data_IF_091425020746
#
_entry.id   IF_091425020746
#
_cell.length_a   1.000
_cell.length_b   1.000
_cell.length_c   1.000
_cell.angle_alpha   90.00
_cell.angle_beta   90.00
_cell.angle_gamma   90.00
#
_symmetry.space_group_name_H-M   'P 1'
#
loop_
_entity.id
_entity.type
_entity.pdbx_description
1 polymer ?
#
# COMPACT_ATOMS: atom_id res chain seq x y z
N UNK A 1 -8.81 -2.55 2.01
CA UNK A 1 -8.46 -1.27 2.43
C UNK A 1 -8.01 -0.17 1.84
N UNK A 2 -7.23 -0.16 0.71
CA UNK A 2 -6.50 0.51 -0.06
C UNK A 2 -7.55 1.56 -0.72
N UNK A 3 -8.01 0.53 -1.64
CA UNK A 3 -9.47 1.33 -2.30
C UNK A 3 -10.73 1.77 -1.57
N UNK A 4 -10.70 1.74 0.04
CA UNK A 4 -11.99 2.22 0.91
C UNK A 4 -10.93 3.75 1.57
N UNK A 5 -9.80 3.70 1.58
CA UNK A 5 -9.25 4.72 1.82
C UNK A 5 -8.85 5.71 0.21
N UNK A 6 -8.42 4.99 -0.60
CA UNK A 6 -9.00 5.71 -2.15
C UNK A 6 -10.16 7.14 -2.15
N UNK A 7 -11.54 6.56 -1.56
CA UNK A 7 -12.42 6.43 -1.82
C UNK A 7 -12.83 7.68 -0.96
N UNK A 8 -12.08 7.76 -0.23
CA UNK A 8 -12.39 8.69 0.95
C UNK A 8 -11.88 10.04 1.03
N UNK A 9 -11.24 10.15 -0.21
CA UNK A 9 -10.04 11.40 -0.59
C UNK A 9 -10.83 12.10 -1.50
N UNK A 10 -11.61 11.48 -1.76
CA UNK A 10 -12.41 12.62 -2.55
C UNK A 10 -12.71 14.41 -2.25
N UNK A 11 -13.00 14.36 -1.09
CA UNK A 11 -12.82 16.24 -0.27
C UNK A 11 -11.49 16.92 -1.36
N UNK A 12 -10.98 16.31 -1.52
CA UNK A 12 -9.51 16.84 -1.74
C UNK A 12 -8.96 16.34 -3.18
N UNK A 13 -9.28 15.15 -4.01
CA UNK A 13 -9.07 15.33 -4.77
C UNK A 13 -10.33 14.15 -5.62
N UNK A 14 -10.76 14.23 -7.19
CA UNK A 14 -11.82 13.26 -7.48
C UNK A 14 -10.69 11.98 -7.99
N UNK A 15 -10.63 10.75 -7.25
CA UNK A 15 -10.33 9.89 -7.23
C UNK A 15 -10.24 9.34 -8.63
N UNK A 16 -11.30 9.01 -9.46
CA UNK A 16 -11.97 8.60 -10.58
C UNK A 16 -11.28 9.26 -11.49
N UNK A 17 -10.70 10.40 -11.65
CA UNK A 17 -10.00 11.16 -12.26
C UNK A 17 -8.76 11.18 -12.27
N UNK A 18 -7.93 10.45 -11.27
CA UNK A 18 -6.16 10.23 -11.29
C UNK A 18 -5.79 9.61 -12.40
N UNK A 19 -4.85 9.41 -12.29
CA UNK A 19 -4.37 8.10 -13.30
C UNK A 19 -3.43 7.67 -12.08
N UNK A 20 -3.94 6.14 -12.46
CA UNK A 20 -3.24 4.94 -11.51
C UNK A 20 -1.77 4.72 -12.40
N UNK A 21 -1.17 4.40 -11.49
CA UNK A 21 0.47 3.90 -11.92
C UNK A 21 1.01 3.17 -11.10
N UNK A 22 1.04 1.62 -11.73
CA UNK A 22 1.08 0.61 -10.51
C UNK A 22 2.10 -0.27 -11.64
N UNK A 23 2.35 -1.84 -10.57
CA UNK A 23 3.00 -2.71 -11.10
C UNK A 23 2.23 -3.89 -11.43
N UNK A 24 1.41 -4.62 -12.34
CA UNK A 24 0.47 -5.33 -12.39
C UNK A 24 0.59 -6.78 -12.41
N UNK A 25 1.95 -7.00 -12.65
CA UNK A 25 2.89 -8.19 -13.08
C UNK A 25 1.72 -9.42 -14.11
N UNK A 26 1.72 -10.68 -13.98
CA UNK A 26 0.27 -11.36 -15.06
C UNK A 26 -0.38 -10.89 -14.23
N UNK A 27 -1.13 -10.78 -12.91
CA UNK A 27 -1.95 -10.33 -12.51
C UNK A 27 -2.97 -9.60 -11.93
N UNK A 28 -2.72 -7.92 -12.68
CA UNK A 28 -3.48 -6.94 -12.52
C UNK A 28 -4.51 -6.76 -11.35
N UNK A 29 -4.51 -7.59 -10.20
CA UNK A 29 -5.64 -7.65 -9.53
C UNK A 29 -5.52 -6.64 -8.69
N UNK A 30 -4.67 -5.10 -8.05
CA UNK A 30 -5.20 -4.10 -7.96
C UNK A 30 -5.72 -2.87 -9.06
N UNK A 31 -5.66 -3.06 -10.29
CA UNK A 31 -6.27 -2.71 -11.75
C UNK A 31 -7.55 -2.72 -11.95
N UNK A 32 -7.68 -3.95 -11.85
CA UNK A 32 -9.41 -4.57 -11.86
C UNK A 32 -10.23 -3.94 -10.67
N UNK A 33 -9.43 -4.43 -9.31
CA UNK A 33 -9.82 -4.08 -8.05
C UNK A 33 -10.25 -2.22 -8.28
N UNK A 34 -9.51 -1.49 -8.57
CA UNK A 34 -9.17 0.15 -8.68
C UNK A 34 -9.86 0.46 -9.28
N UNK A 35 -10.09 -0.17 -10.60
CA UNK A 35 -10.96 0.30 -11.45
C UNK A 35 -12.84 0.03 -11.49
N UNK A 36 -12.95 -1.10 -11.39
CA UNK A 36 -14.21 -1.52 -11.12
C UNK A 36 -14.74 -0.62 -9.37
N UNK A 37 -13.74 -0.81 -8.12
CA UNK A 37 -14.43 0.70 -7.20
C UNK A 37 -14.61 1.72 -7.31
N UNK A 38 -13.78 2.11 -8.11
CA UNK A 38 -13.18 3.67 -8.23
C UNK A 38 -13.43 4.37 -9.50
N UNK A 39 -13.86 3.52 -10.52
CA UNK A 39 -13.77 3.89 -12.06
C UNK A 39 -12.98 4.37 -12.43
N UNK A 40 -11.40 4.45 -11.98
CA UNK A 40 -10.33 5.08 -12.71
C UNK A 40 -10.02 4.23 -14.21
N UNK A 41 -9.86 5.53 -14.65
CA UNK A 41 -9.98 5.02 -16.40
C UNK A 41 -8.55 5.24 -17.05
N UNK A 42 -7.31 5.62 -16.59
CA UNK A 42 -6.20 6.24 -16.68
C UNK A 42 -5.40 5.58 -16.12
N UNK A 43 -4.90 4.18 -16.86
CA UNK A 43 -4.17 3.37 -16.11
C UNK A 43 -2.84 2.64 -16.85
N UNK A 44 -1.47 3.14 -15.86
CA UNK A 44 -0.67 2.68 -16.25
C UNK A 44 0.25 1.47 -15.61
N UNK A 45 0.53 0.55 -16.43
CA UNK A 45 1.39 -0.22 -15.92
C UNK A 45 2.79 -0.55 -15.64
N UNK A 46 3.80 -0.89 -15.14
CA UNK A 46 5.39 -0.38 -15.30
C UNK A 46 5.89 -1.76 -15.07
N UNK A 47 6.77 -2.80 -15.61
CA UNK A 47 6.98 -3.89 -15.97
C UNK A 47 8.76 -4.01 -16.43
N UNK A 48 9.36 -4.03 -15.20
CA UNK A 48 10.81 -4.54 -15.47
C UNK A 48 11.26 -6.02 -16.17
N UNK A 49 10.25 -6.93 -16.67
CA UNK A 49 10.77 -7.77 -17.24
C UNK A 49 10.02 -8.14 -18.03
N UNK A 50 11.17 -7.83 -19.25
CA UNK A 50 11.19 -8.00 -20.42
C UNK A 50 11.18 -9.13 -21.42
N UNK A 51 11.55 -10.16 -20.13
CA UNK A 51 11.12 -12.06 -20.87
C UNK A 51 9.83 -12.39 -20.38
N UNK A 52 8.64 -11.72 -20.15
CA UNK A 52 7.34 -11.88 -19.55
C UNK A 52 6.67 -10.94 -19.99
N UNK A 53 7.28 -9.74 -21.61
CA UNK A 53 6.47 -8.77 -21.93
C UNK A 53 4.76 -9.33 -22.70
N UNK A 54 5.20 -10.78 -23.18
CA UNK A 54 3.92 -11.36 -24.08
C UNK A 54 3.20 -12.21 -23.31
N UNK A 55 3.25 -12.71 -22.20
CA UNK A 55 2.47 -12.58 -20.92
C UNK A 55 2.04 -11.79 -20.35
N UNK A 56 1.97 -10.66 -19.97
CA UNK A 56 1.82 -9.47 -19.67
C UNK A 56 0.73 -8.91 -20.40
N UNK A 57 1.03 -8.80 -21.57
CA UNK A 57 0.23 -8.19 -22.60
C UNK A 57 -0.76 -8.97 -22.76
N UNK A 58 -0.83 -10.24 -22.87
CA UNK A 58 -1.86 -11.81 -22.80
C UNK A 58 -2.62 -11.39 -21.53
N UNK A 59 -2.39 -11.04 -20.16
CA UNK A 59 -3.04 -11.00 -19.59
C UNK A 59 -3.59 -9.69 -18.94
N UNK A 60 -3.52 -8.62 -19.67
CA UNK A 60 -4.05 -7.51 -19.53
C UNK A 60 -5.74 -6.93 -19.45
N UNK A 61 -6.52 -6.74 -18.20
CA UNK A 61 -7.79 -7.34 -18.28
C UNK A 61 -8.49 -6.14 -18.63
N UNK A 62 -8.22 -5.30 -19.16
CA UNK A 62 -8.46 -3.98 -19.33
C UNK A 62 -8.30 -3.20 -20.38
N UNK A 63 -8.58 -2.46 -21.60
CA UNK A 63 -8.13 -1.97 -22.71
C UNK A 63 -7.82 -0.46 -22.47
N UNK A 64 -7.81 0.46 -20.97
CA UNK A 64 -7.39 1.56 -20.56
C UNK A 64 -6.23 1.69 -19.52
N UNK A 65 -5.89 0.53 -19.59
CA UNK A 65 -4.25 -0.09 -18.89
C UNK A 65 -3.02 0.14 -20.18
N UNK A 66 -2.43 1.15 -20.13
CA UNK A 66 -1.21 1.24 -20.76
C UNK A 66 -0.19 0.80 -20.49
N UNK A 67 0.77 -0.07 -21.35
CA UNK A 67 2.03 -0.79 -20.74
C UNK A 67 2.96 -0.15 -20.99
N UNK A 68 3.80 0.36 -19.84
CA UNK A 68 5.22 0.78 -19.80
C UNK A 68 6.19 -0.34 -19.28
N UNK A 69 7.10 -0.99 -20.41
CA UNK A 69 8.29 -1.97 -20.37
C UNK A 69 9.37 -1.56 -20.11
N UNK A 70 9.41 -1.12 -18.30
CA UNK A 70 11.15 0.16 -18.27
C UNK A 70 11.14 -0.64 -16.72
N UNK A 71 11.78 0.52 -16.14
CA UNK A 71 12.43 0.05 -14.33
C UNK A 71 11.55 0.99 -14.05
N UNK A 72 10.94 0.98 -12.44
CA UNK A 72 10.12 2.18 -11.91
C UNK A 72 10.60 3.58 -12.27
N UNK A 73 12.12 3.95 -11.76
CA UNK A 73 12.87 4.90 -11.83
C UNK A 73 12.06 5.56 -12.95
N UNK A 74 12.96 4.85 -14.05
CA UNK A 74 12.89 5.55 -15.46
C UNK A 74 11.27 5.64 -15.60
N UNK A 75 10.19 5.07 -15.77
CA UNK A 75 9.05 4.86 -15.98
C UNK A 75 8.65 6.29 -15.14
N UNK A 76 8.67 6.85 -14.13
CA UNK A 76 8.72 7.69 -13.05
C UNK A 76 9.15 9.09 -13.46
N UNK A 77 10.58 8.95 -14.33
CA UNK A 77 11.41 10.00 -15.19
C UNK A 77 10.74 10.22 -16.17
N UNK A 78 9.86 9.26 -16.95
CA UNK A 78 9.20 9.85 -18.50
C UNK A 78 7.47 9.93 -18.02
N UNK A 79 6.97 9.59 -17.28
CA UNK A 79 5.74 10.47 -16.56
C UNK A 79 5.87 11.80 -16.56
N UNK A 80 4.79 12.61 -17.01
CA UNK A 80 4.11 13.75 -16.44
C UNK A 80 3.28 14.11 -14.94
N UNK A 81 4.06 13.89 -14.20
CA UNK A 81 3.38 13.06 -12.79
C UNK A 81 3.01 14.36 -12.18
N UNK A 82 3.97 16.10 -12.62
CA UNK A 82 3.10 17.29 -12.29
C UNK A 82 1.95 18.01 -12.89
N UNK A 83 1.49 16.95 -14.13
CA UNK A 83 0.00 17.19 -14.82
C UNK A 83 -0.91 17.40 -14.71
N UNK A 84 -1.50 16.27 -13.60
CA UNK A 84 -2.77 15.78 -12.90
C UNK A 84 -2.10 14.99 -11.72
N UNK A 85 -3.24 14.79 -10.62
CA UNK A 85 -3.43 13.67 -9.68
C UNK A 85 -3.10 12.52 -9.95
N UNK A 86 -2.08 11.37 -9.22
CA UNK A 86 -2.05 10.47 -9.76
C UNK A 86 -1.94 9.48 -8.52
N UNK A 87 -2.57 8.28 -8.43
CA UNK A 87 -2.33 7.16 -7.62
C UNK A 87 -1.51 6.46 -8.08
N UNK A 88 -0.22 6.32 -7.02
CA UNK A 88 1.16 5.73 -7.57
C UNK A 88 0.86 4.35 -6.61
N UNK A 89 1.35 3.14 -6.93
CA UNK A 89 1.42 2.45 -6.27
C UNK A 89 3.08 1.42 -6.53
N UNK A 90 3.91 1.85 -5.80
CA UNK A 90 4.84 1.26 -5.75
C UNK A 90 5.14 -0.26 -5.37
N UNK A 91 4.72 -1.26 -5.99
CA UNK A 91 4.38 -2.85 -5.34
C UNK A 91 5.56 -3.56 -5.85
N UNK A 92 6.58 -3.66 -4.94
CA UNK A 92 7.90 -4.07 -4.97
C UNK A 92 7.74 -5.49 -4.15
N UNK A 93 8.61 -6.34 -4.85
CA UNK A 93 8.44 -7.82 -3.93
C UNK A 93 9.95 -7.89 -3.64
N UNK A 94 10.95 -7.07 -3.87
CA UNK A 94 11.92 -6.73 -3.12
C UNK A 94 12.27 -6.18 -1.62
N UNK A 95 13.58 -6.30 -0.85
CA UNK A 95 13.69 -5.55 0.14
C UNK A 95 13.67 -4.21 -0.37
N UNK A 96 14.23 -3.31 1.05
CA UNK A 96 14.14 -2.00 0.82
C UNK A 96 15.83 -1.57 0.06
N UNK A 97 15.74 -0.79 -0.69
CA UNK A 97 17.14 -1.23 -1.66
C UNK A 97 17.12 0.67 -2.05
N UNK A 98 18.21 1.05 -2.18
CA UNK A 98 18.70 2.42 -3.23
C UNK A 98 17.27 2.93 -3.85
N UNK A 99 17.38 1.99 -5.09
CA UNK A 99 16.37 2.55 -5.85
C UNK A 99 14.78 2.43 -5.71
N UNK A 100 14.21 1.53 -4.83
CA UNK A 100 13.07 2.01 -3.65
C UNK A 100 13.07 3.28 -3.42
N UNK A 101 13.85 3.98 -2.43
CA UNK A 101 13.80 4.89 -1.83
C UNK A 101 14.21 6.50 -3.15
N UNK A 102 14.71 6.10 -3.97
CA UNK A 102 14.80 7.08 -5.05
C UNK A 102 13.55 6.96 -6.07
N UNK A 103 12.67 6.19 -6.16
CA UNK A 103 11.27 6.14 -6.70
C UNK A 103 10.60 6.74 -5.89
N UNK A 104 10.28 6.43 -4.79
CA UNK A 104 9.64 6.95 -3.50
C UNK A 104 9.62 8.73 -3.19
N UNK A 105 10.92 9.13 -3.64
CA UNK A 105 11.73 10.48 -3.53
C UNK A 105 10.92 11.09 -4.70
N UNK A 106 11.09 10.36 -5.88
CA UNK A 106 10.91 11.13 -7.63
C UNK A 106 9.48 11.28 -7.87
N UNK A 107 8.78 9.81 -6.86
CA UNK A 107 7.16 10.19 -6.94
C UNK A 107 6.56 11.42 -6.23
N UNK A 108 7.38 11.51 -5.00
CA UNK A 108 6.96 12.63 -4.29
C UNK A 108 7.52 13.71 -4.74
N UNK A 109 8.59 14.19 -5.08
CA UNK A 109 9.14 15.57 -5.45
C UNK A 109 8.10 16.05 -6.45
N UNK A 110 7.58 15.48 -7.30
CA UNK A 110 7.06 15.90 -8.85
C UNK A 110 5.67 15.91 -8.71
N UNK A 111 4.99 14.70 -8.07
CA UNK A 111 3.62 14.34 -8.32
C UNK A 111 2.94 15.89 -7.83
N UNK A 112 1.75 16.03 -8.34
CA UNK A 112 0.99 17.07 -8.15
C UNK A 112 -0.22 16.91 -6.90
N UNK A 113 -0.19 18.10 -6.54
CA UNK A 113 -1.12 17.95 -5.05
C UNK A 113 -2.46 17.65 -5.81
N UNK A 114 -2.67 16.81 -4.33
CA UNK A 114 -4.38 15.91 -4.44
C UNK A 114 -3.68 14.27 -5.04
N UNK A 115 -1.92 13.70 -5.51
CA UNK A 115 -1.58 12.69 -5.53
C UNK A 115 -1.39 11.73 -4.34
N UNK A 116 -1.71 10.23 -4.13
CA UNK A 116 -1.55 9.54 -3.25
C UNK A 116 -0.18 8.64 -3.95
N UNK A 117 0.87 8.34 -3.06
CA UNK A 117 2.07 7.91 -2.99
C UNK A 117 1.69 6.48 -2.02
N UNK A 118 1.90 5.45 -2.82
CA UNK A 118 2.05 3.63 -1.69
C UNK A 118 3.32 3.26 -2.07
N UNK A 119 3.93 2.64 -1.31
CA UNK A 119 5.08 1.96 -1.62
C UNK A 119 4.80 0.59 -0.42
N UNK A 120 5.12 -0.72 -1.32
CA UNK A 120 5.11 -1.85 -0.63
C UNK A 120 6.71 -2.52 -1.12
N UNK A 121 6.88 -3.36 0.24
CA UNK A 121 7.95 -3.83 0.63
C UNK A 121 8.49 -4.95 0.96
N UNK A 122 9.18 -5.98 0.71
CA UNK A 122 9.20 -7.04 1.56
C UNK A 122 10.25 -6.76 2.75
N UNK A 123 9.72 -7.21 3.82
CA UNK A 123 10.81 -6.78 5.23
C UNK A 123 10.79 -8.03 6.02
N UNK A 124 10.89 -9.44 5.11
CA UNK A 124 11.20 -10.79 5.91
C UNK A 124 12.94 -10.78 6.35
N UNK A 125 13.25 -11.17 7.34
CA UNK A 125 14.41 -11.02 8.04
C UNK A 125 15.02 -11.72 6.82
N UNK A 126 16.55 -10.82 7.22
CA UNK A 126 18.05 -11.83 6.83
C UNK A 126 18.91 -12.20 7.46
N UNK A 127 19.82 -12.81 7.25
CA UNK A 127 20.61 -13.46 7.58
C UNK A 127 22.15 -13.57 7.02
N UNK A 128 23.12 -13.33 8.23
CA UNK A 128 24.85 -13.54 7.53
C UNK A 128 24.50 -12.36 6.65
N UNK A 129 25.90 -12.59 5.81
CA UNK A 129 26.12 -11.15 5.15
C UNK A 129 25.66 -10.78 4.12
N UNK A 130 24.52 -11.22 4.15
CA UNK A 130 23.18 -10.61 3.36
C UNK A 130 22.80 -9.30 4.09
N UNK A 131 22.69 -9.89 5.65
CA UNK A 131 22.27 -8.84 6.71
C UNK A 131 22.75 -7.75 6.26
N UNK A 132 24.42 -7.89 6.95
CA UNK A 132 25.50 -7.32 7.35
C UNK A 132 25.63 -6.18 5.91
N UNK A 133 25.53 -6.39 4.62
CA UNK A 133 25.22 -5.56 3.32
C UNK A 133 24.12 -4.97 3.52
N UNK A 134 23.27 -5.24 3.83
CA UNK A 134 22.06 -4.09 4.12
C UNK A 134 21.66 -3.36 5.07
N UNK A 135 22.65 -3.60 6.40
CA UNK A 135 22.78 -2.72 7.70
C UNK A 135 23.82 -1.82 7.09
N UNK A 136 25.02 -1.98 6.25
CA UNK A 136 25.92 -1.32 5.89
C UNK A 136 25.16 0.00 4.96
N UNK A 137 24.62 -1.14 4.05
CA UNK A 137 23.72 0.24 2.81
C UNK A 137 23.07 1.46 3.57
N UNK A 138 22.32 1.43 4.73
CA UNK A 138 21.76 1.49 5.09
C UNK A 138 22.14 2.41 6.55
N UNK A 139 23.58 1.98 6.94
CA UNK A 139 24.26 2.51 8.43
C UNK A 139 23.66 3.76 8.64
N UNK A 140 23.68 4.13 9.90
CA UNK A 140 23.46 4.68 11.28
C UNK A 140 22.06 5.43 12.09
N UNK A 141 20.94 4.42 11.30
CA UNK A 141 19.51 4.81 11.48
C UNK A 141 19.79 4.01 13.22
N UNK A 142 19.86 4.71 14.51
CA UNK A 142 19.33 4.47 15.79
C UNK A 142 18.51 3.78 15.63
N UNK A 143 18.58 2.63 16.45
CA UNK A 143 17.17 1.48 16.48
C UNK A 143 18.06 0.19 15.16
N UNK A 144 19.25 -0.27 15.00
CA UNK A 144 19.59 -1.23 14.42
C UNK A 144 18.86 -2.66 15.07
N UNK A 145 18.36 -3.43 14.10
CA UNK A 145 17.67 -4.55 14.90
C UNK A 145 19.10 -5.33 15.66
N UNK A 146 18.03 -6.03 16.46
CA UNK A 146 19.26 -7.13 17.80
C UNK A 146 19.35 -8.28 16.90
N UNK A 147 20.80 -8.72 16.92
CA UNK A 147 21.16 -10.21 15.94
C UNK A 147 20.54 -10.89 16.24
N UNK A 148 20.53 -10.91 17.54
CA UNK A 148 20.06 -12.42 18.55
C UNK A 148 18.79 -11.99 19.03
N UNK A 149 18.05 -11.29 18.53
CA UNK A 149 16.41 -11.50 18.89
C UNK A 149 15.68 -12.35 17.48
N UNK A 150 15.10 -13.72 18.14
CA UNK A 150 14.23 -14.38 17.20
C UNK A 150 12.90 -13.69 16.87
N UNK A 151 12.59 -12.50 17.12
CA UNK A 151 11.71 -11.93 17.39
C UNK A 151 11.70 -10.63 15.91
N UNK A 152 13.01 -10.75 15.45
CA UNK A 152 13.57 -9.71 14.74
C UNK A 152 12.60 -8.88 13.30
N UNK A 153 11.63 -9.83 12.93
CA UNK A 153 11.06 -9.47 11.57
C UNK A 153 10.12 -8.00 12.00
N UNK A 154 9.69 -7.57 13.48
CA UNK A 154 9.04 -6.25 13.58
C UNK A 154 10.48 -4.93 13.90
N UNK A 155 12.11 -5.26 14.21
CA UNK A 155 12.23 -4.05 13.71
C UNK A 155 13.12 -4.20 12.56
N UNK A 156 13.21 -5.19 11.43
CA UNK A 156 13.32 -4.69 9.85
C UNK A 156 12.32 -4.32 9.48
N UNK A 157 10.94 -4.43 9.86
CA UNK A 157 9.94 -3.62 9.29
C UNK A 157 10.00 -2.32 10.18
N UNK A 158 10.19 -2.16 11.61
CA UNK A 158 10.15 -0.63 11.85
C UNK A 158 11.52 -0.02 11.50
N UNK A 159 12.73 -0.88 10.53
CA UNK A 159 14.09 -0.02 10.38
C UNK A 159 13.17 0.33 8.69
N UNK A 160 12.71 -0.39 7.90
CA UNK A 160 12.33 -0.01 7.01
C UNK A 160 11.25 1.18 6.96
N UNK A 161 10.29 1.02 7.77
CA UNK A 161 8.98 2.34 7.77
C UNK A 161 10.03 3.41 7.91
N UNK A 162 10.93 3.66 8.79
CA UNK A 162 11.45 4.60 9.25
C UNK A 162 12.61 5.22 8.39
N UNK A 163 13.07 4.56 7.43
CA UNK A 163 14.04 4.81 6.06
C UNK A 163 12.63 5.31 4.92
N UNK A 164 11.71 4.66 4.52
CA UNK A 164 10.77 5.25 4.17
C UNK A 164 10.51 6.60 4.12
N UNK A 165 9.70 6.93 5.56
CA UNK A 165 9.32 7.72 6.05
C UNK A 165 10.52 9.33 5.92
N UNK A 166 11.43 8.70 6.63
CA UNK A 166 12.69 10.12 6.39
C UNK A 166 12.71 10.20 4.87
N UNK A 167 12.75 9.42 3.46
CA UNK A 167 13.20 9.98 2.62
C UNK A 167 11.76 10.32 1.75
N UNK A 168 10.02 10.09 2.58
CA UNK A 168 9.38 11.15 1.81
C UNK A 168 9.55 12.50 2.50
N UNK A 169 9.72 12.59 4.13
CA UNK A 169 10.03 13.43 4.51
C UNK A 169 11.48 14.81 3.58
N UNK A 170 12.38 14.04 3.38
CA UNK A 170 13.56 14.94 2.17
C UNK A 170 13.22 15.00 1.41
N UNK A 171 11.82 14.06 0.64
CA UNK A 171 11.88 14.86 -0.66
C UNK A 171 10.51 15.49 -0.37
N UNK A 172 9.52 15.93 0.30
CA UNK A 172 8.90 17.18 1.00
C UNK A 172 9.83 18.60 1.15
N UNK A 173 10.55 18.35 2.12
CA UNK A 173 11.54 19.45 2.01
C UNK A 173 11.99 19.91 0.73
N UNK A 174 12.46 19.03 0.41
CA UNK A 174 13.75 19.60 -0.73
C UNK A 174 13.04 20.28 -2.29
N UNK A 175 11.21 19.69 -2.44
CA UNK A 175 10.60 20.16 -2.98
C UNK A 175 9.78 21.36 -2.68
N UNK A 176 9.65 21.55 -1.38
CA UNK A 176 9.24 22.68 -0.59
C UNK A 176 10.41 24.26 -0.58
N UNK A 177 11.06 23.81 -0.86
CA UNK A 177 12.57 24.73 -0.46
C UNK A 177 12.13 25.61 -2.34
N UNK A 178 12.07 24.59 -3.19
CA UNK A 178 12.02 25.69 -4.77
C UNK A 178 10.39 26.22 -4.53
N UNK A 179 9.45 25.90 -4.16
CA UNK A 179 8.43 26.55 -3.63
C UNK A 179 7.91 27.75 -3.14
N UNK A 180 7.23 28.88 -3.94
CA UNK A 180 6.42 29.78 -2.71
C UNK A 180 5.67 29.18 -1.93
N UNK A 181 5.29 30.13 -0.68
CA UNK A 181 4.69 29.55 0.19
C UNK A 181 3.22 29.01 0.31
N UNK A 182 2.59 29.57 -0.63
CA UNK A 182 1.46 29.55 -1.44
C UNK A 182 1.11 28.06 -2.23
N UNK A 183 2.17 27.71 -2.59
CA UNK A 183 2.45 26.30 -3.43
C UNK A 183 2.58 25.01 -2.94
N UNK A 184 3.07 25.34 -1.43
CA UNK A 184 3.88 24.07 -0.95
C UNK A 184 2.72 22.99 -0.60
N UNK A 185 3.41 21.80 -0.04
CA UNK A 185 3.03 20.43 0.02
C UNK A 185 2.79 19.88 1.11
N UNK A 186 2.01 19.16 1.94
CA UNK A 186 2.19 18.35 2.90
C UNK A 186 2.49 17.02 2.14
N UNK A 187 2.69 16.16 3.18
CA UNK A 187 2.80 14.70 2.64
C UNK A 187 1.98 14.23 4.18
N UNK A 188 0.53 13.67 3.81
CA UNK A 188 -0.31 13.12 4.72
C UNK A 188 0.05 11.89 4.94
N UNK A 189 0.42 10.96 5.64
CA UNK A 189 0.76 9.25 5.86
C UNK A 189 -0.76 8.80 5.96
N UNK A 190 -1.48 8.30 5.18
CA UNK A 190 -2.65 7.45 5.50
C UNK A 190 -2.49 5.71 5.98
N UNK A 191 -1.50 4.96 5.73
CA UNK A 191 -1.06 3.40 5.95
C UNK A 191 -0.11 3.12 6.52
N UNK A 192 0.09 2.79 7.13
CA UNK A 192 1.39 1.33 7.51
C UNK A 192 0.58 0.44 7.79
N UNK A 193 0.68 -0.58 6.61
CA UNK A 193 0.37 -2.15 6.68
C UNK A 193 1.09 -3.02 6.97
N UNK A 194 1.43 -4.25 8.09
CA UNK A 194 1.95 -5.37 8.05
C UNK A 194 1.41 -6.70 7.51
N UNK A 195 1.72 -7.13 6.82
CA UNK A 195 0.71 -8.13 6.27
C UNK A 195 2.01 -9.25 5.46
N UNK A 196 1.12 -10.47 5.47
CA UNK A 196 1.91 -11.82 5.16
C UNK A 196 0.86 -12.67 3.85
N UNK A 197 1.61 -12.81 3.00
CA UNK A 197 1.02 -13.62 1.91
C UNK A 197 2.03 -14.81 1.43
N UNK A 198 3.00 -15.10 2.18
CA UNK A 198 4.32 -15.89 1.69
C UNK A 198 5.39 -15.31 2.70
N UNK A 199 5.63 -14.07 2.20
CA UNK A 199 6.63 -13.26 2.86
C UNK A 199 5.80 -12.11 3.52
N UNK A 200 6.75 -12.02 4.63
CA UNK A 200 6.01 -10.58 5.28
C UNK A 200 6.12 -9.05 4.67
N UNK A 201 5.17 -8.31 4.32
CA UNK A 201 4.92 -6.96 3.34
C UNK A 201 4.88 -5.85 4.33
N UNK A 202 5.83 -4.97 3.81
CA UNK A 202 4.95 -3.56 4.50
C UNK A 202 4.80 -2.95 3.41
N UNK A 203 3.19 -1.95 3.86
CA UNK A 203 2.69 -0.76 2.75
C UNK A 203 3.11 0.43 3.73
N UNK A 204 3.26 0.90 3.24
CA UNK A 204 3.50 2.82 3.76
C UNK A 204 2.74 3.69 2.62
N UNK A 205 1.81 4.48 2.96
CA UNK A 205 1.34 5.85 2.10
C UNK A 205 0.15 6.60 2.34
N UNK A 206 0.26 7.73 2.04
CA UNK A 206 -0.38 8.76 1.83
C UNK A 206 -0.64 9.67 0.77
N UNK A 207 -1.40 10.91 1.04
CA UNK A 207 -1.89 12.00 0.04
C UNK A 207 -0.73 12.95 0.25
N UNK A 208 -0.30 13.94 -0.84
CA UNK A 208 0.01 14.52 -1.00
C UNK A 208 -1.17 16.19 -1.27
N UNK A 209 -1.16 16.80 -0.11
CA UNK A 209 -2.28 18.04 0.24
C UNK A 209 -1.47 19.12 -0.16
N UNK A 210 -1.80 19.99 -0.64
CA UNK A 210 -1.52 21.12 -1.01
C UNK A 210 -2.26 22.09 -0.36
N UNK A 211 -2.09 23.67 -0.30
CA UNK A 211 -2.39 24.06 0.49
C UNK A 211 -4.33 24.30 0.70
N UNK A 212 -4.39 24.38 -0.91
CA UNK A 212 -6.33 24.40 -0.63
C UNK A 212 -7.15 22.78 -0.42
N UNK A 213 -6.17 21.53 -0.20
CA UNK A 213 -6.60 20.54 0.43
C UNK A 213 -6.39 20.38 2.53
N UNK A 214 -5.67 21.38 2.51
CA UNK A 214 -5.60 21.23 4.40
C UNK A 214 -6.84 21.36 4.81
N UNK A 215 -7.73 22.32 4.33
CA UNK A 215 -8.82 22.64 4.97
C UNK A 215 -9.77 21.46 4.55
N UNK A 216 -9.62 21.13 4.05
CA UNK A 216 -10.53 19.88 3.65
C UNK A 216 -10.50 18.40 4.15
N UNK A 217 -9.26 18.18 4.24
CA UNK A 217 -8.77 16.95 5.04
C UNK A 217 -9.24 16.64 5.64
N UNK A 218 -9.86 16.80 6.82
CA UNK A 218 -11.04 16.39 8.14
C UNK A 218 -12.25 16.11 7.47
N UNK A 219 -12.09 16.49 6.24
CA UNK A 219 -13.30 15.88 5.15
C UNK A 219 -13.40 14.36 4.95
N UNK A 220 -12.44 13.99 4.58
CA UNK A 220 -12.29 12.40 4.08
C UNK A 220 -12.65 11.86 4.75
N UNK A 221 -12.36 11.85 6.61
CA UNK A 221 -12.59 10.83 7.46
C UNK A 221 -11.99 9.66 7.18
N UNK A 222 -10.81 9.77 6.69
CA UNK A 222 -10.40 8.84 7.03
C UNK A 222 -9.61 8.40 8.32
N UNK A 223 -9.69 8.53 9.40
CA UNK A 223 -9.20 8.63 11.18
C UNK A 223 -10.66 7.48 10.94
N UNK A 224 -11.70 7.72 10.45
CA UNK A 224 -12.47 6.52 11.11
C UNK A 224 -12.78 5.32 10.05
N UNK A 225 -11.77 5.09 9.49
CA UNK A 225 -10.89 3.72 9.35
C UNK A 225 -10.10 3.28 9.73
N UNK A 226 -10.55 1.53 10.54
CA UNK A 226 -9.74 1.21 11.54
C UNK A 226 -8.41 1.16 11.19
N UNK A 227 -7.99 0.69 10.22
CA UNK A 227 -6.66 -0.12 9.33
C UNK A 227 -5.84 1.19 8.90
N UNK A 228 -6.27 2.83 8.91
CA UNK A 228 -5.74 3.77 9.35
C UNK A 228 -4.46 4.25 10.08
N UNK A 229 -3.47 4.48 9.43
CA UNK A 229 -2.09 4.89 10.72
C UNK A 229 -1.12 5.86 9.88
N UNK A 230 -1.49 6.77 10.86
CA UNK A 230 -0.68 8.49 10.59
C UNK A 230 0.70 8.34 11.05
N UNK A 231 0.92 7.57 11.87
CA UNK A 231 2.34 7.05 12.42
C UNK A 231 2.71 6.29 12.56
N UNK A 232 3.45 6.00 13.36
CA UNK A 232 4.61 4.37 13.54
C UNK A 232 4.38 3.23 13.91
N UNK A 233 3.31 3.13 14.53
CA UNK A 233 1.95 2.18 14.65
C UNK A 233 2.12 1.62 13.96
N UNK A 234 2.02 0.34 12.93
CA UNK A 234 1.37 -0.40 11.96
C UNK A 234 0.34 -0.75 11.98
N UNK A 235 -0.31 -1.46 11.61
CA UNK A 235 -2.10 -2.34 11.05
C UNK A 235 -1.30 -3.46 10.53
N UNK A 236 -1.53 -4.71 11.23
CA UNK A 236 -1.34 -6.38 11.46
C UNK A 236 -2.56 -6.91 10.57
N UNK A 237 -2.29 -6.93 9.14
CA UNK A 237 -3.04 -7.61 8.62
C UNK A 237 -2.93 -9.48 8.00
N UNK A 238 -3.79 -9.82 9.14
CA UNK A 238 -3.50 -11.23 9.03
C UNK A 238 -4.98 -11.93 8.59
N UNK A 239 -4.59 -13.16 8.25
CA UNK A 239 -5.44 -13.95 7.19
C UNK A 239 -5.54 -15.05 8.06
N UNK A 240 -6.79 -15.20 8.71
CA UNK A 240 -7.34 -16.11 9.23
C UNK A 240 -7.41 -17.79 8.97
N UNK A 241 -6.69 -18.31 10.32
CA UNK A 241 -7.09 -20.20 9.42
C UNK A 241 -7.75 -20.91 9.45
N UNK A 242 -8.96 -19.98 8.32
CA UNK A 242 -10.68 -20.61 7.57
C UNK A 242 -10.18 -21.57 6.70
N UNK A 243 -11.44 -23.07 6.82
CA UNK A 243 -11.46 -22.95 5.55
C UNK A 243 -12.46 -22.46 4.82
N UNK A 244 -12.65 -22.64 3.85
CA UNK A 244 -14.21 -22.37 2.72
C UNK A 244 -15.56 -22.06 3.77
N UNK A 245 -15.79 -23.30 4.14
CA UNK A 245 -16.80 -23.45 4.75
C UNK A 245 -17.10 -22.75 6.30
N UNK A 246 -16.13 -23.02 7.05
CA UNK A 246 -16.16 -21.74 8.28
C UNK A 246 -16.27 -20.33 7.84
N UNK A 247 -15.02 -20.45 7.09
CA UNK A 247 -15.53 -18.66 6.32
C UNK A 247 -16.87 -18.41 5.91
N UNK A 248 -17.45 -19.37 5.22
CA UNK A 248 -18.97 -19.28 4.92
C UNK A 248 -20.17 -18.87 6.36
N UNK A 249 -19.81 -19.53 6.94
CA UNK A 249 -20.85 -19.79 8.29
C UNK A 249 -20.60 -18.33 8.83
N UNK A 250 -19.10 -17.81 8.86
CA UNK A 250 -18.64 -16.66 9.98
C UNK A 250 -19.51 -15.46 9.05
N UNK A 251 -19.48 -15.73 7.74
CA UNK A 251 -19.64 -14.62 6.80
C UNK A 251 -21.14 -13.98 6.93
N UNK A 252 -22.26 -15.15 7.28
CA UNK A 252 -23.46 -15.60 7.17
C UNK A 252 -23.62 -14.51 9.07
N UNK A 253 -23.15 -13.88 9.28
CA UNK A 253 -23.14 -13.53 10.76
C UNK A 253 -22.18 -12.21 10.91
N UNK A 254 -22.03 -11.76 9.66
CA UNK A 254 -21.48 -10.48 9.72
C UNK A 254 -22.22 -9.50 8.63
N UNK A 255 -22.08 -7.83 9.01
CA UNK A 255 -22.12 -7.48 10.10
C UNK A 255 -23.39 -7.98 11.18
N UNK A 256 -22.81 -8.23 12.59
CA UNK A 256 -23.66 -8.42 13.72
C UNK A 256 -23.56 -8.02 14.93
N UNK A 257 -24.40 -8.46 15.98
CA UNK A 257 -24.42 -7.54 17.21
C UNK A 257 -22.75 -7.65 17.79
N UNK A 258 -22.31 -6.78 19.03
CA UNK A 258 -21.12 -7.52 19.62
C UNK A 258 -21.48 -8.31 20.55
N UNK A 259 -20.44 -9.35 20.51
CA UNK A 259 -20.13 -11.11 20.49
C UNK A 259 -20.76 -12.38 19.76
N UNK A 260 -21.60 -11.83 19.02
CA UNK A 260 -22.40 -12.74 18.33
C UNK A 260 -21.94 -13.69 16.78
N UNK A 261 -20.88 -12.95 16.99
CA UNK A 261 -19.73 -13.82 15.78
C UNK A 261 -18.70 -14.42 16.86
N UNK A 262 -18.30 -14.12 18.00
CA UNK A 262 -17.60 -14.78 18.53
C UNK A 262 -17.99 -16.09 19.35
N UNK A 263 -19.44 -15.65 19.33
CA UNK A 263 -20.39 -17.26 20.05
C UNK A 263 -20.54 -17.80 18.73
N UNK A 264 -21.02 -17.72 17.41
CA UNK A 264 -20.54 -18.32 16.38
C UNK A 264 -19.86 -18.75 16.22
N UNK A 265 -18.20 -18.10 16.12
CA UNK A 265 -17.24 -19.53 15.74
C UNK A 265 -16.94 -20.32 16.54
N UNK A 266 -17.15 -20.18 18.39
CA UNK A 266 -16.66 -20.71 19.31
C UNK A 266 -17.40 -21.89 18.93
N UNK A 267 -19.59 -21.91 19.10
CA UNK A 267 -19.69 -23.02 18.58
C UNK A 267 -19.36 -24.08 17.70
N UNK A 268 -18.15 -23.96 16.53
CA UNK A 268 -17.87 -24.71 15.61
C UNK A 268 -16.04 -24.81 15.53
N UNK A 269 -15.79 -24.48 17.06
CA UNK A 269 -14.45 -24.54 17.73
C UNK A 269 -13.38 -23.50 17.02
N UNK A 270 -14.48 -22.66 16.18
CA UNK A 270 -13.19 -21.57 15.68
C UNK A 270 -12.20 -20.99 16.69
N UNK A 271 -11.14 -20.59 17.18
CA UNK A 271 -10.32 -19.82 18.25
C UNK A 271 -11.09 -18.50 18.04
N UNK A 272 -11.15 -17.84 19.07
CA UNK A 272 -11.77 -16.12 19.34
C UNK A 272 -10.69 -15.38 18.48
N UNK A 273 -9.47 -15.38 18.43
CA UNK A 273 -8.48 -14.90 17.50
C UNK A 273 -8.73 -15.33 16.20
N UNK A 274 -9.00 -16.12 15.20
CA UNK A 274 -9.62 -16.49 14.19
C UNK A 274 -10.80 -15.81 13.98
N UNK A 275 -12.31 -15.45 15.06
CA UNK A 275 -13.04 -14.73 14.41
C UNK A 275 -12.76 -13.22 14.60
N UNK A 276 -11.97 -12.59 15.51
CA UNK A 276 -11.82 -11.36 15.54
C UNK A 276 -10.57 -10.71 14.24
N UNK A 277 -9.39 -11.78 14.07
CA UNK A 277 -9.18 -11.61 12.57
C UNK A 277 -9.86 -11.29 11.33
N UNK A 278 -10.93 -12.46 10.99
CA UNK A 278 -11.92 -12.45 10.03
C UNK A 278 -13.06 -11.27 10.25
N UNK A 279 -13.39 -11.06 11.37
CA UNK A 279 -14.17 -9.50 11.64
C UNK A 279 -13.55 -7.95 10.94
N UNK A 280 -12.21 -8.27 11.04
CA UNK A 280 -11.70 -7.31 10.82
C UNK A 280 -11.16 -7.37 9.30
N UNK A 281 -11.21 -8.49 8.15
CA UNK A 281 -10.89 -8.33 6.94
C UNK A 281 -12.05 -8.68 6.07
N UNK A 282 -12.88 -9.56 6.44
CA UNK A 282 -14.11 -9.89 5.30
C UNK A 282 -15.23 -8.92 4.85
N UNK A 283 -14.32 -7.90 4.46
CA UNK A 283 -15.11 -7.38 3.79
C UNK A 283 -13.97 -6.87 2.57
N UNK A 284 -12.71 -6.99 2.68
CA UNK A 284 -11.39 -6.81 1.97
C UNK A 284 -10.69 -8.67 1.52
N UNK A 285 -10.93 -9.53 1.97
CA UNK A 285 -10.19 -10.49 1.15
C UNK A 285 -11.41 -10.98 0.54
N UNK A 286 -10.88 -11.44 -0.84
CA UNK A 286 -10.90 -12.20 -1.70
C UNK A 286 -11.63 -13.35 -1.46
N UNK A 287 -10.89 -14.12 -0.71
CA UNK A 287 -11.53 -15.11 -0.28
C UNK A 287 -12.88 -15.40 0.36
N UNK A 288 -13.70 -14.70 0.84
CA UNK A 288 -14.63 -14.77 1.60
C UNK A 288 -15.83 -13.49 0.67
N UNK A 289 -15.56 -12.84 -0.67
CA UNK A 289 -16.10 -12.22 -1.58
C UNK A 289 -16.54 -12.52 -2.49
N UNK A 290 -15.46 -13.26 -3.21
CA UNK A 290 -15.63 -13.48 -4.58
C UNK A 290 -15.88 -14.89 -5.39
N UNK A 291 -16.30 -15.48 -3.98
CA UNK A 291 -16.88 -17.15 -4.69
C UNK A 291 -18.07 -17.20 -5.41
N UNK A 292 -18.50 -16.44 -5.99
CA UNK A 292 -20.22 -16.42 -6.45
C UNK A 292 -19.85 -15.54 -8.35
N UNK A 293 -18.57 -14.91 -8.26
CA UNK A 293 -18.23 -14.44 -9.74
C UNK A 293 -17.95 -15.02 -11.15
N UNK A 294 -17.52 -16.52 -10.64
CA UNK A 294 -17.13 -17.76 -12.03
C UNK A 294 -18.19 -18.92 -11.94
#
# INVERSE_FOLDING_TARGET
MVAEVLANLDPIVRIHECRYVGMGSIFFRDFQLLHRRLGINDMVTVEGQWAAESRIKFNMPLACIDLMMDTAGAALAKLRLEERPHVIWLDYESRLNRSVLSDIEESIGRCAAGSVVLASINVDRVSGEERDKWLSEFGDVRDRPDPSDPRGRKEYALLSYRLLRESIQDAVRSRNAALPRGRRVEFRQILHLIYSDGSQMLTVGGAIVGNSGIGKWQQCGIESLEFTREGEESYSVSIPALTRREARYLLSRVPGSDGALTEAAERIGIPEKDAKQFASIYRFAPLFVEAEDW
#
